data_IF_810302957822
#
_entry.id   IF_810302957822
#
_cell.length_a   1.000
_cell.length_b   1.000
_cell.length_c   1.000
_cell.angle_alpha   90.00
_cell.angle_beta   90.00
_cell.angle_gamma   90.00
#
_symmetry.space_group_name_H-M   'P 1'
#
loop_
_entity.id
_entity.type
_entity.pdbx_description
1 polymer ?
#
# COMPACT_ATOMS: atom_id res chain seq x y z
N UNK A 1 -11.73 -7.19 -23.67
CA UNK A 1 -12.66 -7.09 -22.70
C UNK A 1 -12.47 -5.92 -21.83
N UNK A 2 -13.52 -4.99 -21.87
CA UNK A 2 -13.55 -3.68 -21.24
C UNK A 2 -14.27 -3.54 -20.38
N UNK A 3 -14.61 -3.83 -19.31
CA UNK A 3 -15.27 -3.44 -17.82
C UNK A 3 -15.93 -2.50 -17.74
N UNK A 4 -15.38 -1.39 -17.81
CA UNK A 4 -15.21 0.29 -17.70
C UNK A 4 -15.86 0.97 -19.37
N UNK A 5 -16.69 1.58 -18.97
CA UNK A 5 -17.35 2.89 -19.91
C UNK A 5 -15.84 3.57 -20.48
N UNK A 6 -16.05 4.36 -21.93
CA UNK A 6 -14.94 5.07 -22.24
C UNK A 6 -15.12 6.43 -21.74
N UNK A 7 -16.16 6.55 -20.62
CA UNK A 7 -16.91 7.54 -20.00
C UNK A 7 -15.98 7.55 -18.42
N UNK A 8 -16.46 6.15 -18.06
CA UNK A 8 -16.04 5.51 -16.40
C UNK A 8 -14.13 5.85 -16.40
N UNK A 9 -13.43 5.44 -17.57
CA UNK A 9 -12.80 5.69 -17.60
C UNK A 9 -11.75 7.04 -17.31
N UNK A 10 -12.88 7.68 -18.42
CA UNK A 10 -12.11 9.15 -17.83
C UNK A 10 -12.32 9.82 -16.73
N UNK A 11 -13.08 9.10 -15.75
CA UNK A 11 -13.07 9.84 -14.63
C UNK A 11 -12.30 8.90 -13.45
N UNK A 12 -11.39 8.10 -13.58
CA UNK A 12 -10.57 7.57 -12.93
C UNK A 12 -9.29 8.58 -12.55
N UNK A 13 -8.76 8.53 -11.44
CA UNK A 13 -7.48 9.27 -10.83
C UNK A 13 -6.70 8.21 -11.06
N UNK A 14 -5.47 8.24 -11.59
CA UNK A 14 -4.19 7.84 -11.50
C UNK A 14 -3.79 8.00 -10.03
N UNK A 15 -3.02 6.56 -8.94
CA UNK A 15 -2.88 6.51 -8.03
C UNK A 15 -1.44 7.59 -7.81
N UNK A 16 -0.51 8.15 -8.59
CA UNK A 16 0.58 9.13 -8.40
C UNK A 16 -0.33 10.52 -8.03
N UNK A 17 -1.68 10.93 -8.73
CA UNK A 17 -2.26 12.04 -8.53
C UNK A 17 -3.46 12.02 -7.53
N UNK A 18 -4.26 10.75 -7.26
CA UNK A 18 -4.65 10.35 -6.41
C UNK A 18 -4.71 10.63 -5.10
N UNK A 19 -3.67 9.71 -4.76
CA UNK A 19 -3.40 8.92 -3.33
C UNK A 19 -1.69 9.73 -2.68
N UNK A 20 -1.98 9.58 -1.79
CA UNK A 20 -0.96 10.07 -0.86
C UNK A 20 0.62 9.36 -0.87
N UNK A 21 1.36 10.03 -1.11
CA UNK A 21 2.64 9.37 -1.38
C UNK A 21 3.38 8.34 -0.05
N UNK A 22 2.49 7.56 0.25
CA UNK A 22 3.17 6.49 1.33
C UNK A 22 3.91 5.16 0.80
N UNK A 23 4.23 4.15 0.94
CA UNK A 23 4.91 2.76 0.55
C UNK A 23 3.39 2.19 0.54
N UNK A 24 2.41 2.41 1.30
CA UNK A 24 1.07 1.38 1.52
C UNK A 24 -0.02 2.69 1.14
N UNK A 25 -0.73 2.38 0.45
CA UNK A 25 -1.80 3.23 -0.39
C UNK A 25 -2.93 3.14 0.96
N UNK A 26 -3.00 4.34 1.04
CA UNK A 26 -4.55 4.79 1.79
C UNK A 26 -5.62 4.45 1.29
N UNK A 27 -5.75 4.47 -0.22
CA UNK A 27 -7.08 4.37 -0.78
C UNK A 27 -6.78 3.55 -1.90
N UNK A 28 -8.04 2.65 -2.43
CA UNK A 28 -8.00 1.44 -3.44
C UNK A 28 -8.16 2.79 -4.67
N UNK A 29 -7.57 2.43 -5.96
CA UNK A 29 -7.27 2.67 -7.07
C UNK A 29 -7.70 1.75 -7.96
N UNK A 30 -7.99 2.27 -9.58
CA UNK A 30 -8.83 1.42 -10.28
C UNK A 30 -7.88 0.86 -10.98
N UNK A 31 -7.59 -0.47 -11.99
CA UNK A 31 -6.83 -1.28 -12.90
C UNK A 31 -7.08 -1.47 -13.93
N UNK A 32 -8.74 -0.59 -14.48
CA UNK A 32 -9.34 -0.02 -15.32
C UNK A 32 -10.52 -1.27 -15.30
N UNK A 33 -10.31 -1.85 -14.22
CA UNK A 33 -11.44 -3.19 -13.98
C UNK A 33 -13.00 -2.73 -13.50
N UNK A 34 -12.86 -1.84 -12.70
CA UNK A 34 -13.44 -1.32 -11.86
C UNK A 34 -13.85 0.30 -11.58
N UNK A 35 -15.15 0.83 -10.30
CA UNK A 35 -15.16 1.97 -10.30
C UNK A 35 -14.46 1.95 -8.80
N UNK A 36 -13.44 2.86 -8.49
CA UNK A 36 -12.99 2.44 -7.10
C UNK A 36 -14.04 3.21 -5.43
N UNK A 37 -14.15 2.38 -5.20
CA UNK A 37 -14.87 3.12 -3.65
C UNK A 37 -14.10 3.91 -3.57
N UNK A 38 -14.73 5.25 -2.37
CA UNK A 38 -14.04 6.42 -2.19
C UNK A 38 -13.30 5.87 -0.60
N UNK A 39 -12.58 6.84 -0.67
CA UNK A 39 -11.62 6.55 0.61
C UNK A 39 -12.40 6.47 1.98
N UNK A 40 -12.08 5.61 2.65
CA UNK A 40 -13.17 5.23 3.83
C UNK A 40 -12.58 6.26 4.94
N UNK A 41 -13.49 6.01 5.76
CA UNK A 41 -13.22 7.04 7.61
C UNK A 41 -11.79 6.25 7.73
N UNK A 42 -11.65 5.24 8.10
CA UNK A 42 -10.50 4.42 8.87
C UNK A 42 -9.74 4.55 7.66
N UNK A 43 -9.22 4.90 6.89
CA UNK A 43 -8.25 4.35 5.53
C UNK A 43 -8.04 6.24 5.72
N UNK A 44 -8.86 7.36 6.00
CA UNK A 44 -8.48 8.22 5.83
C UNK A 44 -7.90 8.75 7.51
N UNK A 45 -8.52 7.97 8.49
CA UNK A 45 -7.63 8.12 9.89
C UNK A 45 -6.23 7.14 9.99
N UNK A 46 -6.07 6.38 9.23
CA UNK A 46 -4.60 5.56 8.67
C UNK A 46 -3.86 6.77 8.30
N UNK A 47 -4.28 7.61 7.01
CA UNK A 47 -3.71 8.49 6.59
C UNK A 47 -2.89 9.83 7.30
N UNK A 48 -3.48 10.12 8.26
CA UNK A 48 -3.78 11.09 9.19
C UNK A 48 -2.68 11.04 10.17
N UNK A 49 -3.06 9.21 11.13
CA UNK A 49 -1.97 8.98 11.88
C UNK A 49 -0.24 8.89 11.47
N UNK A 50 -0.48 8.30 9.96
CA UNK A 50 0.44 8.43 9.02
C UNK A 50 1.37 9.38 8.80
N UNK A 51 0.57 10.54 8.34
CA UNK A 51 1.36 11.85 8.66
C UNK A 51 2.01 12.42 9.67
N UNK A 52 1.43 12.26 10.70
CA UNK A 52 2.14 12.48 12.11
C UNK A 52 2.80 11.85 12.50
N UNK A 53 2.76 10.33 12.70
CA UNK A 53 3.95 9.91 13.26
C UNK A 53 5.04 9.88 11.88
N UNK A 54 5.12 9.61 10.84
CA UNK A 54 6.35 10.18 9.54
C UNK A 54 6.81 11.30 10.16
N UNK A 55 5.59 12.39 10.03
CA UNK A 55 6.72 13.95 10.30
C UNK A 55 7.64 13.96 11.70
N UNK A 56 7.36 12.87 12.26
CA UNK A 56 7.90 13.19 13.70
C UNK A 56 9.07 12.13 13.51
N UNK A 57 8.88 10.87 13.34
CA UNK A 57 10.19 10.45 13.04
C UNK A 57 11.02 10.93 11.66
N UNK A 58 10.96 11.15 10.75
CA UNK A 58 11.77 11.78 9.42
C UNK A 58 12.32 13.01 10.22
N UNK A 59 11.56 13.97 11.08
CA UNK A 59 12.70 15.05 11.39
C UNK A 59 13.72 14.78 12.70
N UNK A 60 13.57 13.43 13.49
CA UNK A 60 14.26 12.42 14.30
C UNK A 60 15.37 12.33 14.01
N UNK A 61 15.23 11.52 12.57
CA UNK A 61 16.05 11.03 12.04
C UNK A 61 16.82 11.96 11.01
N UNK A 62 16.97 13.39 10.79
CA UNK A 62 17.29 14.27 10.34
C UNK A 62 16.85 13.93 8.42
N UNK A 63 15.59 13.02 8.24
CA UNK A 63 15.22 12.98 6.97
C UNK A 63 13.93 13.70 6.69
N UNK A 64 13.68 14.37 5.33
CA UNK A 64 12.15 14.78 4.72
C UNK A 64 11.62 13.23 4.60
N UNK A 65 10.00 13.60 4.89
CA UNK A 65 9.01 12.48 4.38
C UNK A 65 9.33 11.55 3.36
N UNK A 66 9.18 12.31 2.82
CA UNK A 66 9.62 11.57 1.84
C UNK A 66 10.97 10.35 1.30
N UNK A 67 12.00 10.98 1.97
CA UNK A 67 13.15 10.01 2.26
C UNK A 67 12.72 8.49 2.94
N UNK A 68 12.35 9.74 4.25
CA UNK A 68 11.94 8.19 5.22
C UNK A 68 11.01 6.96 4.93
N UNK A 69 10.25 8.02 3.61
CA UNK A 69 8.83 6.34 3.27
C UNK A 69 9.77 5.71 2.24
N UNK A 70 10.74 6.19 1.80
CA UNK A 70 11.66 5.09 1.03
C UNK A 70 12.83 4.35 1.80
N UNK A 71 12.72 4.16 3.27
CA UNK A 71 13.72 3.30 4.13
C UNK A 71 12.79 2.31 4.74
N UNK A 72 13.01 1.37 5.71
CA UNK A 72 12.79 -0.02 6.06
C UNK A 72 11.99 0.90 7.01
N UNK A 73 12.75 2.03 7.69
CA UNK A 73 11.66 2.34 9.00
C UNK A 73 10.22 3.13 8.46
N UNK A 74 10.33 4.00 7.26
CA UNK A 74 9.23 4.47 6.48
C UNK A 74 8.26 3.49 6.10
N UNK A 75 8.29 2.29 5.51
CA UNK A 75 7.43 0.66 5.38
C UNK A 75 7.29 0.46 6.86
N UNK A 76 7.72 0.23 8.04
CA UNK A 76 7.44 -0.21 9.12
C UNK A 76 6.82 0.87 9.99
N UNK A 77 6.71 2.15 10.05
CA UNK A 77 6.05 2.88 10.05
C UNK A 77 4.15 2.83 9.64
N UNK A 78 4.15 2.45 8.36
CA UNK A 78 3.03 2.11 7.47
C UNK A 78 1.96 1.36 8.05
N UNK A 79 3.24 0.15 8.15
CA UNK A 79 2.55 -1.58 8.66
C UNK A 79 1.79 -0.85 10.57
N UNK A 80 2.65 -0.17 11.37
CA UNK A 80 2.13 0.13 12.87
C UNK A 80 1.30 0.97 12.01
N UNK A 81 1.00 1.97 11.52
CA UNK A 81 -0.17 2.69 12.06
C UNK A 81 -1.63 1.98 11.15
N UNK A 82 -1.54 1.15 10.35
CA UNK A 82 -1.95 0.13 9.68
C UNK A 82 -2.58 -0.56 11.00
N UNK A 83 -1.20 -1.26 11.67
CA UNK A 83 -2.26 -1.62 12.98
C UNK A 83 -3.10 -1.17 13.70
N UNK A 84 -2.73 -0.17 14.31
CA UNK A 84 -3.54 1.10 15.17
C UNK A 84 -5.10 1.25 14.60
N UNK A 85 -5.42 0.80 13.79
CA UNK A 85 -6.47 1.07 12.71
C UNK A 85 -7.56 0.34 12.63
N UNK A 86 -6.97 -0.96 12.35
CA UNK A 86 -7.55 -1.95 11.65
C UNK A 86 -7.06 -3.37 12.59
N UNK A 87 -6.16 -2.94 13.80
CA UNK A 87 -6.24 -4.41 14.57
C UNK A 87 -5.11 -5.07 13.92
N UNK A 88 -4.18 -5.62 14.98
CA UNK A 88 -2.48 -6.42 14.60
C UNK A 88 -2.88 -7.23 13.73
N UNK A 89 -2.37 -6.90 12.08
CA UNK A 89 -2.56 -7.22 10.96
C UNK A 89 -0.90 -7.74 10.45
N UNK A 90 -0.42 -6.64 10.54
CA UNK A 90 1.28 -6.91 10.53
C UNK A 90 2.22 -7.24 11.72
N UNK A 91 3.21 -7.55 11.32
CA UNK A 91 4.23 -8.36 12.23
C UNK A 91 5.33 -6.91 12.45
N UNK A 92 5.27 -6.12 13.23
CA UNK A 92 5.63 -4.46 13.52
C UNK A 92 5.77 -4.44 14.72
N UNK A 93 6.75 -3.53 14.87
CA UNK A 93 6.96 -2.94 16.15
C UNK A 93 7.28 -1.25 16.03
N UNK A 94 7.00 -1.04 17.10
CA UNK A 94 7.55 0.73 17.10
C UNK A 94 8.85 0.97 17.15
N UNK A 95 9.91 -0.40 17.29
CA UNK A 95 10.90 -0.07 17.46
C UNK A 95 11.44 -0.02 16.17
N UNK A 96 11.23 -0.42 15.01
CA UNK A 96 11.47 -0.87 13.46
C UNK A 96 11.29 0.29 12.95
N UNK A 97 10.09 1.14 13.34
CA UNK A 97 9.45 2.52 12.68
C UNK A 97 10.13 3.41 13.39
N UNK A 98 11.10 3.43 15.04
CA UNK A 98 11.30 4.81 15.44
C UNK A 98 13.04 4.85 15.09
N UNK A 99 13.73 3.40 15.17
CA UNK A 99 14.89 3.28 15.27
C UNK A 99 15.37 2.48 13.35
N UNK A 100 16.70 3.61 12.72
CA UNK A 100 16.82 2.83 11.27
C UNK A 100 17.48 1.65 11.57
N UNK A 101 18.27 1.28 12.63
CA UNK A 101 19.24 0.61 12.71
C UNK A 101 18.02 -1.13 13.06
N UNK A 102 16.88 -1.06 13.93
CA UNK A 102 16.33 -2.38 13.99
C UNK A 102 15.85 -2.23 12.91
N UNK A 103 15.56 -1.31 11.80
CA UNK A 103 14.46 -1.73 10.53
C UNK A 103 15.78 -2.25 9.99
N UNK A 104 16.86 -2.13 9.63
CA UNK A 104 17.68 -2.73 8.64
C UNK A 104 18.32 -3.88 9.15
N UNK A 105 18.60 -4.59 10.64
CA UNK A 105 18.71 -5.98 11.23
C UNK A 105 17.63 -6.60 10.55
N UNK A 106 15.97 -6.45 10.63
CA UNK A 106 14.77 -6.72 9.87
C UNK A 106 14.80 -6.82 8.54
N UNK A 107 15.47 -6.36 8.10
CA UNK A 107 15.32 -6.30 6.56
C UNK A 107 16.55 -7.26 6.06
N UNK A 108 17.88 -6.87 6.56
CA UNK A 108 18.33 -7.75 5.94
C UNK A 108 18.64 -9.45 6.31
N UNK A 109 17.67 -9.68 7.99
CA UNK A 109 17.77 -10.61 8.28
C UNK A 109 16.07 -11.51 7.66
N UNK A 110 15.38 -10.85 6.82
CA UNK A 110 14.72 -11.32 5.98
C UNK A 110 14.59 -11.27 4.40
N UNK A 111 16.44 -10.75 4.00
CA UNK A 111 16.81 -10.47 2.37
C UNK A 111 16.56 -11.85 1.69
N UNK A 112 16.57 -13.02 2.17
CA UNK A 112 16.92 -14.27 1.54
C UNK A 112 15.83 -14.91 1.44
N UNK A 113 14.37 -14.33 1.64
CA UNK A 113 13.01 -14.93 1.55
C UNK A 113 12.73 -14.99 -0.05
N UNK A 114 11.91 -16.58 -0.15
CA UNK A 114 11.45 -16.64 -1.29
C UNK A 114 10.21 -15.61 -1.27
N UNK A 115 9.90 -15.25 -2.28
CA UNK A 115 8.94 -14.30 -1.77
C UNK A 115 7.82 -14.41 -3.42
N UNK A 116 6.83 -14.91 -3.90
CA UNK A 116 5.89 -14.77 -4.44
C UNK A 116 4.93 -14.05 -4.45
N UNK A 117 4.48 -13.22 -5.36
CA UNK A 117 3.10 -12.83 -5.52
C UNK A 117 2.42 -13.20 -6.18
N UNK A 118 0.55 -13.85 -5.96
CA UNK A 118 -0.01 -14.65 -6.43
C UNK A 118 -1.01 -14.18 -6.59
N UNK A 119 -1.55 -13.87 -7.99
CA UNK A 119 -3.13 -13.26 -7.92
C UNK A 119 -4.15 -14.66 -8.54
N UNK A 120 -5.17 -14.46 -7.73
CA UNK A 120 -6.02 -15.84 -8.45
C UNK A 120 -7.12 -15.43 -8.84
N UNK A 121 -7.71 -15.43 -9.93
CA UNK A 121 -8.92 -14.96 -10.53
C UNK A 121 -9.91 -16.09 -10.99
N UNK A 122 -10.95 -15.58 -10.16
CA UNK A 122 -12.18 -16.08 -10.09
C UNK A 122 -13.27 -16.07 -11.60
N UNK A 123 -12.88 -17.17 -12.45
CA UNK A 123 -13.77 -16.91 -13.03
C UNK A 123 -15.12 -18.21 -13.13
N UNK A 124 -16.53 -17.38 -13.77
CA UNK A 124 -17.93 -18.12 -13.77
C UNK A 124 -17.69 -19.20 -14.72
N UNK A 125 -18.31 -20.84 -13.80
CA UNK A 125 -18.48 -22.01 -14.57
C UNK A 125 -18.25 -21.80 -16.25
N UNK A 126 -19.31 -20.23 -16.41
CA UNK A 126 -19.38 -20.50 -18.12
C UNK A 126 -18.45 -20.04 -18.71
N UNK A 127 -17.31 -19.57 -17.81
CA UNK A 127 -16.57 -18.40 -18.43
C UNK A 127 -16.07 -18.95 -19.98
N UNK A 128 -15.23 -18.72 -20.94
CA UNK A 128 -14.84 -19.19 -22.39
C UNK A 128 -13.50 -18.69 -21.87
N UNK A 129 -12.41 -20.04 -21.52
CA UNK A 129 -11.52 -19.86 -21.33
C UNK A 129 -10.08 -19.66 -23.34
N UNK A 130 -10.72 -19.43 -24.01
CA UNK A 130 -10.30 -19.27 -24.83
C UNK A 130 -9.97 -17.71 -24.95
N UNK A 131 -10.65 -17.22 -24.35
CA UNK A 131 -10.20 -15.48 -24.25
C UNK A 131 -8.82 -15.04 -23.69
N UNK A 132 -8.73 -16.30 -22.69
CA UNK A 132 -7.84 -16.12 -21.90
C UNK A 132 -5.81 -16.51 -22.80
N UNK A 133 -6.30 -17.63 -23.32
CA UNK A 133 -5.14 -18.28 -23.95
C UNK A 133 -4.79 -17.40 -24.91
N UNK A 134 -5.43 -16.38 -25.63
CA UNK A 134 -4.50 -15.46 -26.51
C UNK A 134 -4.34 -14.30 -26.15
N UNK A 135 -3.53 -14.14 -25.70
CA UNK A 135 -2.72 -12.96 -25.40
C UNK A 135 -1.58 -13.14 -26.51
#
# INVERSE_FOLDING_TARGET
MKFLTDEQLRELLPAETASFPSPVPTQIVSSDEYMPAPQTEKQREVEARLKELSGRLARRQGLSRRRFFQTASGMAASFLVMNQVFGRLFEVSEAEAATPDMAAERADAMSKQFIIDGHTHFLRDDTRLMGFIKA
#
